data_IF_347354227458
#
_entry.id   IF_347354227458
#
_cell.length_a   1.000
_cell.length_b   1.000
_cell.length_c   1.000
_cell.angle_alpha   90.00
_cell.angle_beta   90.00
_cell.angle_gamma   90.00
#
_symmetry.space_group_name_H-M   'P 1'
#
loop_
_entity.id
_entity.type
_entity.pdbx_description
1 polymer ?
#
# COMPACT_ATOMS: atom_id res chain seq x y z
N UNK A 1 -20.88 16.29 6.68
CA UNK A 1 -21.46 17.24 6.10
C UNK A 1 -22.92 17.81 6.22
N UNK A 2 -23.55 18.93 6.43
CA UNK A 2 -24.60 19.60 6.89
C UNK A 2 -25.55 18.92 5.16
N UNK A 3 -26.84 18.96 6.09
CA UNK A 3 -27.37 18.37 4.55
C UNK A 3 -28.09 19.40 3.89
N UNK A 4 -28.46 20.53 4.19
CA UNK A 4 -28.33 21.47 3.03
C UNK A 4 -27.68 21.94 2.27
N UNK A 5 -26.07 21.76 2.36
CA UNK A 5 -24.80 21.63 1.79
C UNK A 5 -25.25 20.53 0.65
N UNK A 6 -25.02 19.12 1.11
CA UNK A 6 -25.84 17.72 0.52
C UNK A 6 -26.43 18.17 -0.85
N UNK A 7 -27.45 18.43 -0.73
CA UNK A 7 -28.97 18.85 -1.62
C UNK A 7 -28.41 20.04 -2.43
N UNK A 8 -27.59 20.99 -2.40
CA UNK A 8 -26.99 21.68 -3.45
C UNK A 8 -25.79 20.64 -4.28
N UNK A 9 -26.03 19.29 -4.58
CA UNK A 9 -25.44 18.62 -5.59
C UNK A 9 -26.34 17.60 -6.08
N UNK A 10 -26.34 17.11 -7.15
CA UNK A 10 -27.04 16.14 -7.98
C UNK A 10 -25.75 14.58 -7.32
N UNK A 11 -26.46 13.74 -6.61
CA UNK A 11 -25.73 12.45 -6.68
C UNK A 11 -25.30 11.10 -7.28
N UNK A 12 -24.73 11.46 -7.85
CA UNK A 12 -24.17 10.44 -8.69
C UNK A 12 -23.57 9.42 -7.98
N UNK A 13 -24.42 8.25 -8.32
CA UNK A 13 -23.80 6.69 -7.37
C UNK A 13 -23.40 6.21 -8.85
N UNK A 14 -22.17 4.98 -8.31
CA UNK A 14 -21.60 4.47 -9.34
C UNK A 14 -21.84 2.89 -8.67
N UNK A 15 -22.71 2.38 -9.49
CA UNK A 15 -22.76 0.85 -8.83
C UNK A 15 -21.21 0.04 -9.29
N UNK A 16 -21.52 -1.55 -8.07
CA UNK A 16 -20.28 -2.54 -8.63
C UNK A 16 -20.61 -2.93 -9.79
N UNK A 17 -19.96 -3.72 -10.35
CA UNK A 17 -19.95 -4.48 -11.73
C UNK A 17 -20.97 -5.66 -11.41
N UNK A 18 -22.15 -5.99 -12.42
CA UNK A 18 -22.65 -7.31 -12.33
C UNK A 18 -21.04 -8.51 -12.38
N UNK A 19 -21.40 -9.45 -11.91
CA UNK A 19 -20.31 -10.95 -11.98
C UNK A 19 -20.16 -11.31 -13.67
N UNK A 20 -20.78 -11.19 -14.33
CA UNK A 20 -20.98 -11.08 -15.62
C UNK A 20 -19.94 -10.03 -16.30
N UNK A 21 -20.42 -9.57 -16.30
CA UNK A 21 -19.54 -8.08 -16.55
C UNK A 21 -18.02 -8.04 -15.90
N UNK A 22 -18.18 -7.76 -15.08
CA UNK A 22 -16.90 -8.50 -14.50
C UNK A 22 -15.55 -9.43 -15.08
N UNK A 23 -16.18 -10.74 -15.61
CA UNK A 23 -15.87 -11.62 -16.49
C UNK A 23 -15.00 -11.32 -17.45
N UNK A 24 -15.90 -10.09 -17.98
CA UNK A 24 -15.44 -9.87 -19.60
C UNK A 24 -14.28 -8.07 -18.72
N UNK A 25 -14.52 -7.69 -18.19
CA UNK A 25 -13.84 -6.83 -17.80
C UNK A 25 -12.55 -7.20 -17.61
N UNK A 26 -12.05 -8.42 -16.16
CA UNK A 26 -10.89 -8.70 -15.87
C UNK A 26 -10.49 -9.40 -17.16
N UNK A 27 -10.68 -10.28 -17.99
CA UNK A 27 -10.26 -10.75 -19.51
C UNK A 27 -9.83 -9.52 -19.94
N UNK A 28 -10.34 -8.58 -20.29
CA UNK A 28 -9.43 -7.24 -21.33
C UNK A 28 -8.56 -6.61 -20.12
N UNK A 29 -8.61 -6.72 -18.99
CA UNK A 29 -7.52 -6.08 -18.20
C UNK A 29 -6.43 -6.94 -18.06
N UNK A 30 -6.69 -8.16 -18.37
CA UNK A 30 -5.33 -9.19 -17.97
C UNK A 30 -4.22 -9.17 -19.55
N UNK A 31 -5.41 -9.15 -19.96
CA UNK A 31 -4.96 -9.69 -22.31
C UNK A 31 -4.34 -7.84 -22.14
N UNK A 32 -5.16 -6.45 -21.63
CA UNK A 32 -4.18 -5.22 -22.16
C UNK A 32 -2.71 -5.24 -21.44
N UNK A 33 -3.06 -6.41 -19.71
CA UNK A 33 -1.49 -6.30 -19.43
C UNK A 33 -0.74 -7.56 -19.62
N UNK A 34 -0.56 -7.87 -20.92
CA UNK A 34 -0.39 -9.21 -21.60
C UNK A 34 -0.06 -10.47 -20.67
N UNK A 35 -0.82 -10.69 -19.50
CA UNK A 35 -1.15 -11.71 -19.20
C UNK A 35 -1.94 -12.71 -19.40
N UNK A 36 -1.51 -13.89 -19.13
CA UNK A 36 -2.31 -14.99 -19.99
C UNK A 36 -3.39 -15.58 -18.45
N UNK A 37 -4.32 -16.98 -18.74
CA UNK A 37 -5.29 -17.09 -17.58
C UNK A 37 -5.51 -18.36 -17.96
N UNK A 38 -6.33 -18.50 -16.88
CA UNK A 38 -7.07 -19.91 -16.63
C UNK A 38 -8.26 -19.97 -16.96
N UNK A 39 -9.19 -20.44 -17.82
CA UNK A 39 -10.72 -19.98 -17.32
C UNK A 39 -11.01 -19.80 -16.43
N UNK A 40 -10.79 -20.83 -15.39
CA UNK A 40 -11.52 -21.48 -13.85
C UNK A 40 -10.64 -20.30 -12.87
N UNK A 41 -9.58 -19.43 -13.43
CA UNK A 41 -9.15 -18.50 -12.43
C UNK A 41 -9.78 -17.63 -12.88
N UNK A 42 -10.31 -17.12 -13.86
CA UNK A 42 -10.79 -15.79 -14.72
C UNK A 42 -12.10 -15.74 -13.39
N UNK A 43 -12.83 -17.24 -13.64
CA UNK A 43 -14.00 -17.19 -12.90
C UNK A 43 -14.11 -16.75 -11.67
N UNK A 44 -12.97 -17.32 -11.53
CA UNK A 44 -12.89 -17.47 -10.03
C UNK A 44 -12.43 -15.36 -9.12
N UNK A 45 -11.65 -15.46 -9.98
CA UNK A 45 -10.97 -13.43 -10.00
C UNK A 45 -12.53 -12.74 -9.88
N UNK A 46 -13.17 -12.83 -10.84
CA UNK A 46 -14.62 -12.06 -11.39
C UNK A 46 -15.40 -12.39 -9.76
N UNK A 47 -15.62 -13.14 -9.48
CA UNK A 47 -16.19 -13.61 -7.39
C UNK A 47 -15.52 -12.87 -6.99
N UNK A 48 -14.54 -12.92 -6.42
CA UNK A 48 -13.21 -12.67 -5.75
C UNK A 48 -13.11 -11.01 -5.91
N UNK A 49 -13.40 -10.36 -7.12
CA UNK A 49 -13.56 -8.90 -7.15
C UNK A 49 -14.49 -8.20 -6.79
N UNK A 50 -15.94 -8.72 -6.33
CA UNK A 50 -17.05 -8.38 -5.65
C UNK A 50 -17.47 -7.39 -6.90
N UNK A 51 -17.22 -6.98 -7.88
CA UNK A 51 -17.89 -6.28 -8.48
C UNK A 51 -16.68 -4.91 -8.55
N UNK A 52 -15.55 -5.38 -7.94
CA UNK A 52 -14.52 -4.13 -8.05
C UNK A 52 -13.46 -4.15 -8.95
N UNK A 53 -13.18 -3.58 -10.12
CA UNK A 53 -11.88 -3.50 -11.28
C UNK A 53 -10.90 -3.21 -10.36
N UNK A 54 -10.90 -2.19 -9.07
CA UNK A 54 -9.56 -1.90 -8.67
C UNK A 54 -8.37 -3.45 -7.96
N UNK A 55 -9.46 -4.34 -7.47
CA UNK A 55 -9.16 -5.35 -7.33
C UNK A 55 -8.60 -6.28 -8.56
N UNK A 56 -9.08 -6.03 -9.72
CA UNK A 56 -8.18 -7.02 -10.82
C UNK A 56 -7.13 -6.17 -10.96
N UNK A 57 -6.88 -4.96 -10.98
CA UNK A 57 -5.97 -4.64 -11.35
C UNK A 57 -4.53 -4.24 -10.11
N UNK A 58 -5.26 -4.32 -9.00
CA UNK A 58 -4.19 -4.49 -7.93
C UNK A 58 -3.32 -5.82 -8.50
N UNK A 59 -4.14 -6.85 -8.47
CA UNK A 59 -3.71 -8.17 -8.67
C UNK A 59 -3.05 -8.58 -9.98
N UNK A 60 -3.06 -7.91 -10.87
CA UNK A 60 -2.00 -7.41 -11.85
C UNK A 60 -1.06 -7.12 -11.98
N UNK A 61 -1.24 -5.77 -11.02
CA UNK A 61 0.36 -5.21 -10.49
C UNK A 61 1.16 -6.33 -9.67
N UNK A 62 0.57 -7.24 -8.89
CA UNK A 62 1.43 -8.47 -7.80
C UNK A 62 1.65 -9.20 -8.51
N UNK A 63 1.07 -9.83 -9.62
CA UNK A 63 1.39 -10.82 -10.60
C UNK A 63 2.69 -10.09 -11.51
N UNK A 64 2.71 -8.77 -12.28
CA UNK A 64 3.63 -7.57 -13.20
C UNK A 64 4.78 -8.01 -12.30
N UNK A 65 5.08 -7.93 -10.80
CA UNK A 65 5.90 -7.39 -9.66
C UNK A 65 6.53 -8.73 -9.95
N UNK A 66 5.93 -10.10 -9.53
CA UNK A 66 6.39 -11.25 -9.19
C UNK A 66 6.91 -11.51 -10.80
N UNK A 67 6.47 -11.34 -11.72
CA UNK A 67 7.32 -11.37 -13.03
C UNK A 67 6.09 -13.28 -13.72
N UNK A 68 5.20 -12.83 -12.75
CA UNK A 68 4.27 -14.22 -13.53
C UNK A 68 3.36 -13.86 -14.19
N UNK A 69 3.64 -13.91 -15.35
CA UNK A 69 2.77 -14.34 -16.67
C UNK A 69 1.45 -14.80 -17.30
N UNK A 70 0.93 -15.60 -16.28
CA UNK A 70 0.07 -16.56 -16.38
C UNK A 70 -0.87 -16.29 -15.36
N UNK A 71 -2.14 -16.08 -14.73
CA UNK A 71 -2.76 -16.12 -13.63
C UNK A 71 -3.38 -17.53 -13.88
N UNK A 72 -3.28 -18.09 -12.56
CA UNK A 72 -3.65 -19.46 -11.94
C UNK A 72 -4.70 -20.20 -11.45
N UNK A 73 -5.54 -20.85 -10.90
CA UNK A 73 -6.29 -21.32 -10.31
C UNK A 73 -5.35 -21.44 -9.02
N UNK A 74 -4.71 -22.21 -9.04
CA UNK A 74 -3.63 -21.94 -7.72
C UNK A 74 -3.30 -21.04 -6.83
N UNK A 75 -2.75 -20.26 -8.03
CA UNK A 75 -2.19 -18.62 -7.65
C UNK A 75 -3.38 -17.88 -6.60
N UNK A 76 -4.38 -17.55 -7.21
CA UNK A 76 -5.71 -17.33 -6.63
C UNK A 76 -6.30 -17.39 -5.32
N UNK A 77 -6.01 -19.54 -5.15
CA UNK A 77 -6.25 -19.89 -4.02
C UNK A 77 -5.26 -19.77 -2.71
N UNK A 78 -4.02 -19.54 -3.14
CA UNK A 78 -2.85 -19.16 -2.14
C UNK A 78 -2.75 -17.44 -1.95
N UNK A 79 -2.86 -16.61 -3.24
CA UNK A 79 -2.66 -15.39 -2.59
C UNK A 79 -3.83 -14.18 -3.32
N UNK A 80 -5.31 -14.87 -2.74
CA UNK A 80 -6.56 -14.29 -3.33
C UNK A 80 -7.20 -14.04 -2.36
N UNK A 81 -8.21 -13.44 -2.06
CA UNK A 81 -9.19 -13.93 -0.86
C UNK A 81 -10.60 -12.44 -1.46
N UNK A 82 -11.58 -13.30 -1.78
CA UNK A 82 -12.56 -12.07 -1.83
C UNK A 82 -13.01 -11.07 -1.20
N UNK A 83 -13.06 -10.15 -1.81
CA UNK A 83 -13.50 -8.42 -1.41
C UNK A 83 -11.94 -8.12 -1.26
N UNK A 84 -12.01 -6.20 -1.75
CA UNK A 84 -10.72 -5.71 -1.47
C UNK A 84 -9.97 -5.38 -0.32
N UNK A 85 -10.99 -5.58 0.53
CA UNK A 85 -10.10 -5.38 1.80
C UNK A 85 -9.33 -6.81 2.61
N UNK A 86 -9.95 -7.54 2.15
CA UNK A 86 -9.09 -8.85 2.41
C UNK A 86 -8.02 -9.14 1.80
N UNK A 87 -8.59 -8.57 0.48
CA UNK A 87 -7.03 -8.99 -0.53
C UNK A 87 -6.03 -8.26 -0.11
N UNK A 88 -6.01 -6.99 0.20
CA UNK A 88 -4.98 -5.63 0.82
C UNK A 88 -4.76 -6.62 2.01
N UNK A 89 -5.48 -7.13 2.45
CA UNK A 89 -5.01 -7.41 4.21
C UNK A 89 -3.75 -8.55 3.95
N UNK A 90 -4.35 -9.28 3.06
CA UNK A 90 -3.45 -10.97 2.80
C UNK A 90 -2.52 -10.08 2.26
N UNK A 91 -2.31 -9.34 1.25
CA UNK A 91 -1.30 -8.94 0.24
C UNK A 91 -0.17 -7.97 1.43
N UNK A 92 -0.46 -7.15 2.38
CA UNK A 92 0.29 -6.66 3.55
C UNK A 92 0.78 -7.90 4.50
N UNK A 93 -0.38 -9.05 4.47
CA UNK A 93 0.65 -10.03 5.32
C UNK A 93 1.78 -10.85 4.51
N UNK A 94 1.98 -11.11 3.21
CA UNK A 94 2.35 -11.68 2.32
C UNK A 94 3.94 -10.68 2.77
N UNK A 95 3.64 -9.45 2.21
CA UNK A 95 4.65 -8.59 2.59
C UNK A 95 5.68 -8.33 3.84
N UNK A 96 5.22 -8.04 5.19
CA UNK A 96 5.30 -8.50 6.09
C UNK A 96 5.46 -9.62 7.45
N UNK A 97 4.78 -10.58 6.85
CA UNK A 97 4.57 -11.62 7.56
C UNK A 97 5.02 -13.01 7.02
N UNK A 98 5.64 -13.93 7.91
CA UNK A 98 5.73 -15.14 7.10
C UNK A 98 5.53 -16.36 8.00
N UNK A 99 4.60 -17.48 7.85
CA UNK A 99 3.61 -18.04 8.22
C UNK A 99 2.84 -17.30 9.41
N UNK A 100 2.62 -16.07 9.35
CA UNK A 100 1.96 -15.74 10.55
C UNK A 100 2.68 -14.73 11.29
N UNK A 101 3.88 -15.25 11.61
CA UNK A 101 5.07 -14.21 12.42
C UNK A 101 5.43 -12.94 11.38
N UNK A 102 5.64 -12.19 12.13
CA UNK A 102 6.57 -11.22 11.29
C UNK A 102 7.72 -11.59 10.87
N UNK A 103 7.98 -10.88 9.52
CA UNK A 103 9.74 -11.15 9.12
C UNK A 103 10.41 -10.09 9.96
N UNK A 104 11.65 -10.07 9.70
CA UNK A 104 12.58 -8.59 9.87
C UNK A 104 11.55 -7.25 9.31
N UNK A 105 12.22 -6.53 10.42
CA UNK A 105 11.47 -5.54 9.62
C UNK A 105 10.20 -5.16 9.49
N UNK A 106 9.22 -5.90 9.93
CA UNK A 106 8.36 -6.41 9.60
C UNK A 106 7.18 -5.37 10.63
N UNK A 107 7.64 -5.33 11.75
CA UNK A 107 6.63 -4.53 12.80
C UNK A 107 7.22 -2.88 12.28
N UNK A 108 8.57 -2.63 11.52
CA UNK A 108 8.91 -1.40 11.11
C UNK A 108 8.62 -1.15 10.15
N UNK A 109 7.85 -1.34 8.92
CA UNK A 109 7.40 -1.37 7.51
C UNK A 109 5.61 -1.28 7.73
N UNK A 110 5.67 -2.22 8.67
CA UNK A 110 3.79 -1.31 9.23
C UNK A 110 3.65 -0.29 9.61
N UNK A 111 4.75 0.43 11.04
CA UNK A 111 4.41 1.28 11.17
C UNK A 111 5.13 2.89 9.91
N UNK A 112 5.83 2.11 9.39
CA UNK A 112 5.77 3.48 8.44
C UNK A 112 4.89 3.63 7.17
N UNK A 113 4.32 2.57 6.70
CA UNK A 113 2.93 2.88 6.22
C UNK A 113 1.76 3.44 6.96
N UNK A 114 1.77 2.79 8.10
CA UNK A 114 0.32 3.38 9.13
C UNK A 114 0.62 5.09 9.43
N UNK A 115 1.89 5.33 9.55
CA UNK A 115 2.23 6.82 9.15
C UNK A 115 1.78 7.75 7.85
N UNK A 116 2.57 6.75 6.98
CA UNK A 116 1.64 7.44 5.33
C UNK A 116 0.27 7.41 5.46
N UNK A 117 -0.49 6.52 6.26
CA UNK A 117 -2.09 6.10 6.17
C UNK A 117 -2.76 7.75 6.45
N UNK A 118 -1.91 8.18 7.96
CA UNK A 118 -2.93 8.65 9.06
C UNK A 118 -1.91 10.02 9.63
N UNK A 119 -0.71 10.52 9.22
CA UNK A 119 -0.14 11.59 8.77
C UNK A 119 0.56 12.49 7.91
N UNK A 120 0.31 11.82 6.72
CA UNK A 120 0.93 12.34 5.46
C UNK A 120 -0.46 13.18 4.89
N UNK A 121 -0.71 14.35 4.22
CA UNK A 121 -1.57 15.31 3.57
C UNK A 121 -1.61 13.84 2.42
N UNK A 122 -2.90 13.91 1.83
CA UNK A 122 -3.28 13.12 1.13
C UNK A 122 -2.93 11.64 0.70
N UNK A 123 -2.37 11.41 1.80
CA UNK A 123 -1.48 9.73 2.29
C UNK A 123 -0.27 9.54 1.15
N UNK A 124 0.29 10.51 0.66
CA UNK A 124 1.27 10.71 -0.71
C UNK A 124 2.56 11.11 0.34
N UNK A 125 3.78 11.08 -0.33
CA UNK A 125 5.37 11.47 0.09
C UNK A 125 6.15 11.33 -1.10
N UNK A 126 6.89 12.29 -0.90
CA UNK A 126 7.90 11.96 -1.60
C UNK A 126 9.41 11.30 -1.31
N UNK A 127 9.74 9.97 -1.69
CA UNK A 127 10.67 8.91 -1.92
C UNK A 127 11.78 9.62 -1.02
N UNK A 128 12.19 10.75 -0.73
CA UNK A 128 13.56 10.85 -0.13
C UNK A 128 12.91 10.93 1.10
N UNK A 129 12.22 11.82 1.21
CA UNK A 129 11.50 12.29 2.54
C UNK A 129 11.14 10.61 3.50
N UNK A 130 10.13 10.21 2.91
CA UNK A 130 9.68 8.81 3.59
C UNK A 130 10.71 8.00 3.72
N UNK A 131 11.73 7.58 2.82
CA UNK A 131 13.14 6.66 3.30
C UNK A 131 13.79 7.49 4.67
N UNK A 132 14.08 8.55 4.65
CA UNK A 132 14.78 9.41 5.70
C UNK A 132 14.01 8.82 6.91
N UNK A 133 12.50 10.06 7.14
CA UNK A 133 11.91 9.42 8.24
C UNK A 133 11.65 8.14 8.48
N UNK A 134 11.40 7.12 7.81
CA UNK A 134 11.52 5.42 8.10
C UNK A 134 12.92 4.90 8.70
N UNK A 135 14.48 5.68 8.45
CA UNK A 135 15.37 5.40 8.96
C UNK A 135 15.52 6.10 10.39
N UNK A 136 14.80 7.03 10.35
CA UNK A 136 14.52 7.64 11.67
C UNK A 136 14.05 6.72 12.82
N UNK A 137 12.94 6.45 12.39
CA UNK A 137 11.54 5.25 13.06
C UNK A 137 12.38 4.25 13.70
N UNK A 138 13.62 3.88 12.64
CA UNK A 138 14.09 2.66 13.21
C UNK A 138 14.26 2.00 14.63
N UNK A 139 14.95 3.41 15.56
CA UNK A 139 15.06 3.63 16.50
C UNK A 139 14.07 3.29 17.81
N UNK A 140 12.48 3.80 17.13
CA UNK A 140 11.15 3.62 17.96
C UNK A 140 10.73 2.40 17.71
N UNK A 141 10.43 1.98 16.68
CA UNK A 141 10.47 0.49 16.67
C UNK A 141 11.24 -0.50 17.21
N UNK A 142 12.51 -0.05 17.21
CA UNK A 142 13.68 -1.53 17.97
C UNK A 142 12.89 -1.23 19.94
N UNK A 143 12.90 0.16 20.09
CA UNK A 143 12.56 -0.08 21.24
C UNK A 143 11.01 -0.84 22.05
N UNK A 144 10.11 -0.41 20.86
CA UNK A 144 8.63 -0.97 21.39
C UNK A 144 8.58 -2.55 20.94
N UNK A 145 8.60 -2.87 19.59
CA UNK A 145 8.67 -3.96 19.12
C UNK A 145 9.54 -5.09 19.16
N UNK A 146 11.02 -4.78 19.42
CA UNK A 146 12.32 -5.23 19.14
C UNK A 146 12.10 -5.60 18.01
N UNK A 147 12.28 -4.45 16.62
CA UNK A 147 11.61 -4.24 15.23
C UNK A 147 12.88 -3.43 14.91
N UNK A 148 13.49 -3.47 13.96
CA UNK A 148 14.34 -2.52 13.35
C UNK A 148 14.33 -2.33 12.00
N UNK A 149 14.41 -0.84 11.05
CA UNK A 149 14.62 -1.58 9.72
C UNK A 149 15.07 -2.35 8.95
N UNK A 150 14.78 -3.28 8.46
CA UNK A 150 15.13 -4.45 7.12
C UNK A 150 14.79 -3.48 5.97
N UNK A 151 15.90 -3.49 5.18
CA UNK A 151 15.70 -2.83 3.81
C UNK A 151 15.43 -3.90 3.00
N UNK A 152 15.31 -4.82 2.90
CA UNK A 152 14.90 -5.96 2.19
C UNK A 152 13.62 -5.88 2.04
N UNK A 153 12.82 -6.19 3.17
CA UNK A 153 11.26 -6.02 3.90
C UNK A 153 10.86 -4.86 3.31
N UNK A 154 11.39 -3.46 3.83
CA UNK A 154 10.82 -2.19 3.52
C UNK A 154 11.13 -1.80 1.85
N UNK A 155 11.94 -1.96 1.06
CA UNK A 155 11.70 -1.98 -0.17
C UNK A 155 10.97 -2.92 -1.06
N UNK A 156 10.61 -4.16 -0.79
CA UNK A 156 9.50 -4.93 -1.28
C UNK A 156 8.31 -3.79 -0.72
N UNK A 157 7.72 -3.46 -0.09
CA UNK A 157 6.67 -3.27 0.55
C UNK A 157 6.46 -1.86 -0.22
N UNK A 158 7.55 -1.17 -0.60
CA UNK A 158 8.10 0.45 -1.43
C UNK A 158 7.36 -0.37 -2.68
N UNK A 159 7.99 -1.46 -3.52
CA UNK A 159 7.32 -1.31 -4.49
C UNK A 159 6.14 -1.20 -4.58
N UNK A 160 4.96 -1.64 -4.10
CA UNK A 160 3.98 -1.68 -4.07
C UNK A 160 3.46 -0.32 -3.97
N UNK A 161 3.72 0.96 -2.76
CA UNK A 161 3.33 2.04 -2.67
C UNK A 161 4.35 3.33 -4.13
N UNK A 162 4.73 2.87 -4.79
CA UNK A 162 5.22 3.57 -5.77
C UNK A 162 4.29 4.19 -6.71
N UNK A 163 4.50 5.51 -7.09
CA UNK A 163 3.72 6.54 -8.01
C UNK A 163 4.32 6.68 -9.02
N UNK A 164 4.39 7.46 -10.27
CA UNK A 164 5.09 8.02 -11.20
C UNK A 164 6.33 9.29 -10.36
N UNK A 165 7.21 8.32 -11.07
CA UNK A 165 8.14 9.48 -10.76
C UNK A 165 9.11 9.07 -9.26
N UNK A 166 9.48 10.29 -8.30
CA UNK A 166 9.83 10.07 -6.75
C UNK A 166 8.75 10.15 -5.56
N UNK A 167 7.28 9.81 -6.32
CA UNK A 167 6.38 9.86 -5.32
C UNK A 167 5.91 8.33 -4.63
N UNK A 168 6.05 8.27 -3.40
CA UNK A 168 5.20 6.84 -2.73
C UNK A 168 3.57 7.67 -2.30
N UNK A 169 2.55 6.63 -2.66
CA UNK A 169 1.62 6.61 -2.70
C UNK A 169 0.94 5.38 -2.55
N UNK A 170 -0.43 5.46 -1.73
CA UNK A 170 -1.04 4.04 -1.76
C UNK A 170 -1.24 3.73 -3.45
N UNK A 171 -1.38 2.45 -3.60
CA UNK A 171 -2.15 1.88 -4.80
C UNK A 171 -4.01 2.44 -5.12
N UNK A 172 -4.30 2.28 -3.87
CA UNK A 172 -6.10 2.82 -3.78
C UNK A 172 -5.90 3.07 -2.06
N UNK A 173 -7.19 3.76 -2.06
CA UNK A 173 -7.59 4.22 -0.98
C UNK A 173 -7.38 3.22 0.60
N UNK A 174 -8.14 1.56 -0.44
CA UNK A 174 -8.26 0.74 0.63
C UNK A 174 -6.96 0.20 1.75
N UNK A 175 -5.32 0.35 1.15
CA UNK A 175 -4.59 0.20 1.54
C UNK A 175 -4.78 1.26 2.64
N UNK A 176 -4.79 1.97 2.88
CA UNK A 176 -4.58 3.39 4.27
C UNK A 176 -6.11 2.54 5.11
N UNK A 177 -7.35 2.48 4.49
CA UNK A 177 -8.43 1.71 5.28
C UNK A 177 -7.78 0.78 6.01
N UNK A 178 -7.29 -0.15 5.75
CA UNK A 178 -6.79 -1.52 5.97
C UNK A 178 -5.70 -0.76 7.36
N UNK A 179 -4.50 -0.31 6.81
CA UNK A 179 -3.43 0.77 8.00
C UNK A 179 -4.22 1.11 8.63
N UNK A 180 -5.37 1.66 8.71
CA UNK A 180 -6.28 2.54 9.97
C UNK A 180 -6.80 1.43 10.79
N UNK A 181 -6.88 0.15 10.37
CA UNK A 181 -7.55 -0.80 10.76
C UNK A 181 -8.99 -1.45 10.40
N UNK A 182 -9.20 -0.27 9.06
CA UNK A 182 -10.65 -1.24 8.75
C UNK A 182 -10.19 -2.80 8.95
N UNK A 183 -11.72 -3.25 8.46
CA UNK A 183 -11.69 -4.60 8.27
C UNK A 183 -12.41 -5.75 9.00
N UNK A 184 -13.55 -6.71 8.99
CA UNK A 184 -13.43 -7.14 9.95
C UNK A 184 -12.99 -8.21 11.06
N UNK A 185 -11.96 -8.72 9.90
CA UNK A 185 -10.57 -9.69 10.21
C UNK A 185 -9.25 -9.23 10.04
N UNK A 186 -9.05 -7.74 10.20
CA UNK A 186 -8.10 -6.89 10.03
C UNK A 186 -6.75 -8.04 11.09
N UNK A 187 -5.60 -8.61 10.21
CA UNK A 187 -4.80 -9.60 11.00
C UNK A 187 -3.95 -8.16 11.79
N UNK A 188 -3.79 -6.71 11.72
CA UNK A 188 -2.82 -6.00 11.51
C UNK A 188 -3.81 -5.14 12.99
N UNK A 189 -4.76 -5.65 13.46
CA UNK A 189 -5.78 -4.73 14.18
C UNK A 189 -4.87 -3.95 15.26
N UNK A 190 -4.32 -5.22 16.29
CA UNK A 190 -3.50 -5.16 17.33
C UNK A 190 -2.12 -4.50 17.02
N UNK A 191 -1.78 -4.64 16.75
CA UNK A 191 -0.70 -4.20 16.24
C UNK A 191 -0.59 -2.57 15.89
N UNK A 192 -1.54 -2.31 15.29
CA UNK A 192 -1.88 -0.71 14.54
C UNK A 192 -2.19 -0.18 15.77
N UNK A 193 -3.25 -0.88 16.83
CA UNK A 193 -3.74 0.14 17.90
C UNK A 193 -2.30 0.41 18.71
N UNK A 194 -1.26 -0.70 18.58
CA UNK A 194 -0.17 -0.39 19.89
C UNK A 194 0.66 0.60 18.81
N UNK A 195 1.24 0.51 17.65
CA UNK A 195 1.26 2.19 16.79
C UNK A 195 0.79 3.08 16.80
N UNK A 196 -0.54 3.45 17.06
CA UNK A 196 -1.33 4.56 17.48
C UNK A 196 -0.94 4.92 18.92
N UNK A 197 -0.99 4.14 19.47
CA UNK A 197 -0.97 4.09 21.12
C UNK A 197 0.64 4.91 21.76
N UNK A 198 1.54 4.13 20.85
CA UNK A 198 3.45 4.56 21.63
C UNK A 198 3.57 5.31 20.62
N UNK A 199 3.43 5.33 18.95
CA UNK A 199 4.28 6.98 18.42
C UNK A 199 2.86 7.88 17.82
N UNK A 200 1.79 7.17 17.73
CA UNK A 200 1.13 8.96 17.41
C UNK A 200 0.56 9.57 18.41
N UNK A 201 -0.27 8.70 18.92
CA UNK A 201 -0.26 9.05 20.40
C UNK A 201 0.45 10.35 21.55
N UNK A 202 1.75 9.65 20.95
CA UNK A 202 3.24 10.24 22.42
C UNK A 202 3.21 11.21 21.52
N UNK A 203 3.02 11.72 20.44
CA UNK A 203 4.03 12.41 18.87
C UNK A 203 5.45 12.20 18.43
N UNK A 204 5.43 10.80 18.66
CA UNK A 204 7.12 10.27 18.01
C UNK A 204 6.72 10.57 16.27
N UNK A 205 5.76 10.22 16.09
CA UNK A 205 5.06 10.43 14.36
C UNK A 205 5.58 11.62 14.07
N UNK A 206 5.58 12.89 14.68
CA UNK A 206 5.49 14.43 14.40
C UNK A 206 6.95 14.77 14.65
N UNK A 207 7.82 13.98 15.73
CA UNK A 207 8.90 14.57 15.71
C UNK A 207 9.75 13.96 14.76
N UNK A 208 9.75 12.55 14.39
CA UNK A 208 10.44 11.70 13.28
C UNK A 208 10.24 12.55 12.39
N UNK A 209 9.03 13.09 12.00
CA UNK A 209 9.05 13.46 10.50
C UNK A 209 9.20 14.78 10.66
N UNK A 210 9.82 15.67 11.73
CA UNK A 210 10.43 17.09 11.50
C UNK A 210 11.99 16.85 11.27
N UNK A 211 11.98 15.67 11.92
CA UNK A 211 13.96 15.61 12.34
C UNK A 211 14.13 14.93 10.82
N UNK A 212 13.34 14.26 10.13
CA UNK A 212 13.48 14.01 8.80
C UNK A 212 13.80 14.73 7.57
N UNK A 213 13.20 16.12 7.76
CA UNK A 213 13.30 17.07 6.88
C UNK A 213 14.47 17.33 6.37
N UNK A 214 15.51 17.97 7.73
CA UNK A 214 16.87 18.28 7.08
C UNK A 214 18.02 17.06 6.64
N UNK A 215 17.44 16.26 6.16
CA UNK A 215 18.12 14.64 5.95
C UNK A 215 17.48 14.26 4.69
N UNK A 216 16.38 14.93 4.34
CA UNK A 216 16.05 14.63 2.96
C UNK A 216 16.60 15.92 2.27
N UNK A 217 16.34 17.19 2.51
CA UNK A 217 16.95 18.21 2.03
C UNK A 217 18.20 18.16 1.65
N UNK A 218 19.13 17.64 2.33
CA UNK A 218 20.61 17.59 2.38
C UNK A 218 21.11 16.87 1.23
N UNK A 219 20.22 15.51 0.90
CA UNK A 219 19.98 14.64 -0.06
C UNK A 219 19.61 14.95 -1.20
N UNK A 220 18.52 15.79 -1.62
CA UNK A 220 17.95 16.54 -2.22
C UNK A 220 19.35 17.58 -3.07
N UNK A 221 19.61 18.14 -2.10
CA UNK A 221 20.80 19.13 -2.56
C UNK A 221 22.31 18.44 -3.07
N UNK A 222 22.68 17.64 -2.11
CA UNK A 222 23.59 16.95 -2.57
C UNK A 222 23.51 16.04 -4.07
N UNK A 223 22.58 15.66 -4.16
CA UNK A 223 22.12 14.91 -5.54
C UNK A 223 22.07 15.74 -6.84
N UNK A 224 21.47 17.19 -6.53
CA UNK A 224 21.77 17.99 -7.24
C UNK A 224 22.77 18.51 -7.98
N UNK A 225 23.16 19.33 -6.49
CA UNK A 225 25.16 19.44 -7.09
C UNK A 225 25.53 18.59 -7.59
N UNK A 226 25.54 17.41 -7.56
CA UNK A 226 26.29 15.95 -8.51
C UNK A 226 25.81 16.11 -9.63
N UNK A 227 24.50 16.88 -10.12
CA UNK A 227 24.24 16.14 -11.14
C UNK A 227 22.84 17.05 -12.07
N UNK A 228 22.92 18.41 -11.82
CA UNK A 228 21.98 19.49 -11.94
C UNK A 228 20.91 18.85 -13.02
N UNK A 229 22.00 18.60 -14.19
CA UNK A 229 20.83 18.53 -15.98
C UNK A 229 20.14 17.14 -15.54
N UNK A 230 20.28 16.32 -14.49
CA UNK A 230 19.68 14.85 -14.06
C UNK A 230 18.20 15.20 -13.41
N UNK A 231 18.73 16.33 -12.69
CA UNK A 231 17.36 16.53 -11.57
C UNK A 231 16.66 17.30 -11.64
N UNK A 232 16.62 18.29 -12.85
CA UNK A 232 15.68 18.88 -13.14
C UNK A 232 14.19 18.96 -13.65
N UNK A 233 14.04 17.30 -13.90
CA UNK A 233 12.90 16.48 -14.49
C UNK A 233 12.37 15.68 -12.83
N UNK A 234 12.94 15.68 -11.81
CA UNK A 234 12.96 14.92 -10.69
C UNK A 234 12.03 15.64 -9.74
N UNK A 235 12.90 16.93 -9.33
CA UNK A 235 11.95 18.22 -8.19
C UNK A 235 10.58 18.49 -9.11
#
# INVERSE_FOLDING_TARGET
MPKDFQNMFERLTVPLFPEEEMLDLASRMLAFSGLMYEPQALDKLAVFSEGSPIYVWSLIRELLSKDIKKLTLTYLDENSMKGMTNYVSMLLQQLLKDAGEYKEGGYHTLSAVNFLSTHMAEKNSHELFFRAFSEQLSEHTKETFNDEMNTMTFNHAMGYLSGAGSQVRFPHDTWADVLEGEGANNPFTAEIQTIVQEFSDTGVFETVKREAVPKAWETAVSRYEKSPSRQHEAL
#
